data_IF_947178088057
#
_entry.id   IF_947178088057
#
_cell.length_a   1.000
_cell.length_b   1.000
_cell.length_c   1.000
_cell.angle_alpha   90.00
_cell.angle_beta   90.00
_cell.angle_gamma   90.00
#
_symmetry.space_group_name_H-M   'P 1'
#
loop_
_entity.id
_entity.type
_entity.pdbx_description
1 polymer ?
#
# COMPACT_ATOMS: atom_id res chain seq x y z
N UNK A 1 -22.88 -9.91 39.85
CA UNK A 1 -21.95 -9.46 39.97
C UNK A 1 -21.43 -8.62 38.17
N UNK A 2 -20.78 -7.31 38.87
CA UNK A 2 -20.80 -6.22 37.86
C UNK A 2 -19.68 -6.55 36.88
N UNK A 3 -19.98 -6.33 36.02
CA UNK A 3 -19.40 -6.67 34.76
C UNK A 3 -18.87 -5.17 34.42
N UNK A 4 -17.10 -5.19 34.77
CA UNK A 4 -16.77 -4.09 34.97
C UNK A 4 -16.89 -3.41 33.67
N UNK A 5 -17.16 -2.10 33.07
CA UNK A 5 -17.02 -1.52 31.91
C UNK A 5 -15.70 -1.34 31.38
N UNK A 6 -15.06 -2.16 30.64
CA UNK A 6 -14.31 -1.89 29.79
C UNK A 6 -14.66 -0.70 28.99
N UNK A 7 -13.49 0.37 29.83
CA UNK A 7 -13.74 1.45 29.00
C UNK A 7 -13.57 1.89 27.51
N UNK A 8 -14.57 1.66 27.07
CA UNK A 8 -15.06 1.50 25.22
C UNK A 8 -13.66 2.49 24.81
N UNK A 9 -12.90 1.78 23.84
CA UNK A 9 -12.11 2.82 22.80
C UNK A 9 -12.17 3.71 22.46
N UNK A 10 -11.81 5.00 22.17
CA UNK A 10 -12.13 6.05 21.47
C UNK A 10 -12.20 5.79 19.61
N UNK A 11 -11.36 4.56 19.55
CA UNK A 11 -11.18 4.66 18.06
C UNK A 11 -10.60 2.75 17.97
N UNK A 12 -11.58 1.88 17.20
CA UNK A 12 -11.33 0.48 17.00
C UNK A 12 -10.51 0.79 15.68
N UNK A 13 -8.96 0.16 15.21
CA UNK A 13 -8.87 0.14 13.76
C UNK A 13 -8.92 -1.55 13.58
N UNK A 14 -9.93 -1.95 12.16
CA UNK A 14 -9.80 -3.37 12.09
C UNK A 14 -8.76 -3.54 10.90
N UNK A 15 -7.74 -4.14 11.00
CA UNK A 15 -6.20 -4.62 10.27
C UNK A 15 -5.53 -3.48 10.34
N UNK A 16 -4.17 -4.66 10.68
CA UNK A 16 -3.00 -4.33 11.31
C UNK A 16 -1.97 -4.27 10.06
N UNK A 17 -2.43 -3.78 8.35
CA UNK A 17 -1.89 -3.31 7.49
C UNK A 17 -0.78 -2.27 7.30
N UNK A 18 0.06 -1.65 6.60
CA UNK A 18 0.28 -0.22 6.41
C UNK A 18 -0.74 0.75 6.91
N UNK A 19 -1.56 0.63 6.28
CA UNK A 19 -3.17 1.65 6.31
C UNK A 19 -3.56 1.83 7.89
N UNK A 20 -3.53 0.79 8.46
CA UNK A 20 -4.12 0.82 9.23
C UNK A 20 -3.25 0.76 10.27
N UNK A 21 -2.24 0.63 10.20
CA UNK A 21 -0.76 0.68 11.49
C UNK A 21 -0.80 2.49 11.09
N UNK A 22 -0.78 3.14 10.50
CA UNK A 22 -0.50 4.35 9.98
C UNK A 22 -1.31 5.26 10.41
N UNK A 23 -2.75 4.92 10.31
CA UNK A 23 -3.90 5.47 11.00
C UNK A 23 -3.84 5.28 12.32
N UNK A 24 -3.37 4.03 13.17
CA UNK A 24 -3.52 4.00 14.67
C UNK A 24 -2.31 4.48 15.21
N UNK A 25 -1.01 4.69 14.30
CA UNK A 25 0.26 5.81 14.85
C UNK A 25 -0.50 6.93 15.04
N UNK A 26 -1.14 7.75 14.06
CA UNK A 26 -1.10 8.99 14.01
C UNK A 26 -2.52 9.45 14.53
N UNK A 27 -3.37 8.98 14.72
CA UNK A 27 -4.28 8.77 15.96
C UNK A 27 -4.19 9.34 17.39
N UNK A 28 -2.84 7.83 18.05
CA UNK A 28 -2.33 7.99 19.42
C UNK A 28 -1.72 8.76 19.44
N UNK A 29 -0.96 9.66 18.54
CA UNK A 29 -0.02 11.14 18.24
C UNK A 29 -1.39 12.00 18.61
N UNK A 30 -2.56 12.03 18.30
CA UNK A 30 -3.58 12.93 18.49
C UNK A 30 -4.57 12.98 19.69
N UNK A 31 -3.56 11.62 20.36
CA UNK A 31 -4.14 11.40 22.22
C UNK A 31 -5.68 10.43 22.24
N UNK A 32 -6.02 9.94 21.54
CA UNK A 32 -6.78 8.90 21.24
C UNK A 32 -6.48 7.76 21.78
N UNK A 33 -7.33 6.80 22.58
CA UNK A 33 -7.00 5.44 23.04
C UNK A 33 -7.36 4.59 21.75
N UNK A 34 -6.91 4.34 20.98
CA UNK A 34 -6.69 3.46 20.11
C UNK A 34 -6.58 1.74 20.46
N UNK A 35 -7.58 0.70 19.65
CA UNK A 35 -7.05 -0.53 20.07
C UNK A 35 -6.97 -1.07 18.31
N UNK A 36 -6.03 -1.62 17.87
CA UNK A 36 -5.90 -1.91 16.69
C UNK A 36 -6.27 -3.81 16.69
N UNK A 37 -7.21 -4.07 16.06
CA UNK A 37 -7.61 -5.83 15.87
C UNK A 37 -6.73 -6.26 14.20
N UNK A 38 -6.02 -7.44 14.96
CA UNK A 38 -5.37 -7.69 13.58
C UNK A 38 -5.57 -9.95 13.80
N UNK A 39 -6.22 -10.24 12.65
CA UNK A 39 -6.79 -11.61 12.93
C UNK A 39 -5.67 -12.71 12.74
N UNK A 40 -4.03 -12.24 12.28
CA UNK A 40 -2.92 -12.98 12.22
C UNK A 40 -2.23 -12.33 13.07
N UNK A 41 -1.30 -11.68 11.85
CA UNK A 41 0.27 -11.31 12.77
C UNK A 41 0.50 -9.42 12.12
N UNK A 42 0.43 -8.46 12.65
CA UNK A 42 0.19 -7.25 12.38
C UNK A 42 1.40 -6.81 11.24
N UNK A 43 1.27 -6.82 9.89
CA UNK A 43 2.25 -6.03 8.71
C UNK A 43 2.45 -7.65 7.87
N UNK A 44 1.44 -8.97 8.26
CA UNK A 44 2.05 -10.15 7.69
C UNK A 44 1.39 -10.57 6.96
N UNK A 45 0.16 -9.53 6.45
CA UNK A 45 -0.47 -10.23 5.19
C UNK A 45 0.09 -9.01 3.52
N UNK A 46 -0.67 -8.47 3.15
CA UNK A 46 -0.41 -7.94 1.67
C UNK A 46 1.08 -6.63 1.77
N UNK A 47 0.78 -6.16 2.96
CA UNK A 47 2.28 -5.08 3.16
C UNK A 47 3.45 -5.81 3.47
N UNK A 48 3.57 -7.63 3.51
CA UNK A 48 4.31 -7.81 4.15
C UNK A 48 5.12 -8.40 2.49
N UNK A 49 4.39 -8.77 1.60
CA UNK A 49 4.72 -9.22 0.36
C UNK A 49 4.71 -8.61 -0.54
N UNK A 50 4.44 -6.96 -0.46
CA UNK A 50 4.55 -5.90 -1.31
C UNK A 50 6.19 -5.44 -1.45
N UNK A 51 6.10 -4.78 -2.55
CA UNK A 51 7.48 -4.51 -2.86
C UNK A 51 8.31 -3.40 -2.79
N UNK A 52 6.93 -2.29 -1.98
CA UNK A 52 7.75 -1.18 -1.70
C UNK A 52 7.90 0.26 -2.46
N UNK A 53 7.31 -0.02 -3.49
CA UNK A 53 7.67 1.29 -4.94
C UNK A 53 6.74 2.02 -4.21
N UNK A 54 7.15 3.57 -4.09
CA UNK A 54 6.70 4.73 -4.00
C UNK A 54 7.10 5.51 -5.17
N UNK A 55 6.01 4.81 -6.27
CA UNK A 55 6.42 5.46 -7.76
C UNK A 55 4.77 5.50 -8.36
N UNK A 56 4.54 7.19 -7.58
CA UNK A 56 3.45 7.54 -8.43
C UNK A 56 3.66 8.09 -9.68
N UNK A 57 4.79 8.57 -10.22
CA UNK A 57 5.02 8.57 -11.78
C UNK A 57 4.99 7.75 -12.94
N UNK A 58 5.91 6.68 -12.73
CA UNK A 58 6.24 5.46 -12.87
C UNK A 58 4.83 4.25 -12.98
N UNK A 59 4.34 4.73 -12.22
CA UNK A 59 2.73 4.07 -12.40
C UNK A 59 1.56 4.65 -13.09
N UNK A 60 1.48 5.81 -13.39
CA UNK A 60 0.15 6.57 -13.92
C UNK A 60 -0.20 5.69 -14.95
N UNK A 61 -1.32 5.63 -15.11
CA UNK A 61 -1.83 5.30 -16.18
C UNK A 61 -3.20 6.48 -16.63
N UNK A 62 -3.77 6.21 -18.21
CA UNK A 62 -4.48 7.10 -18.35
C UNK A 62 -5.82 7.03 -17.69
N UNK A 63 -6.30 8.26 -17.42
CA UNK A 63 -7.61 8.03 -16.90
C UNK A 63 -7.53 7.96 -14.93
N UNK A 64 -6.44 7.99 -14.64
CA UNK A 64 -5.82 7.20 -12.86
C UNK A 64 -5.65 9.29 -12.76
N UNK A 65 -5.94 9.94 -13.25
CA UNK A 65 -5.50 11.05 -12.50
C UNK A 65 -5.36 11.66 -11.20
N UNK A 66 -6.36 11.67 -10.71
CA UNK A 66 -6.93 11.72 -9.55
C UNK A 66 -5.91 10.71 -8.58
N UNK A 67 -5.47 9.58 -8.91
CA UNK A 67 -4.73 8.84 -7.83
C UNK A 67 -3.43 9.41 -8.49
N UNK A 68 -2.91 9.39 -9.32
CA UNK A 68 -1.58 10.09 -9.59
C UNK A 68 -1.70 11.42 -8.74
N UNK A 69 -2.57 12.02 -8.50
CA UNK A 69 -2.20 13.20 -7.64
C UNK A 69 -2.31 13.22 -6.20
N UNK A 70 -3.19 12.25 -5.76
CA UNK A 70 -2.93 11.49 -4.25
C UNK A 70 -1.60 10.53 -4.00
N UNK A 71 -1.13 10.49 -5.30
CA UNK A 71 0.35 9.41 -5.23
C UNK A 71 1.53 10.29 -5.17
N UNK A 72 1.26 11.51 -5.59
CA UNK A 72 2.18 12.59 -5.68
C UNK A 72 2.41 13.34 -4.39
N UNK A 73 1.15 13.87 -3.74
CA UNK A 73 0.74 14.24 -2.54
C UNK A 73 1.23 13.34 -1.25
N UNK A 74 1.03 12.10 -1.30
CA UNK A 74 1.75 11.37 -0.31
C UNK A 74 3.40 11.24 -0.29
N UNK A 75 3.98 10.59 -1.76
CA UNK A 75 5.32 10.99 -2.24
C UNK A 75 6.21 11.97 -1.33
N UNK A 76 5.27 13.31 -1.39
CA UNK A 76 6.08 14.79 -1.16
C UNK A 76 5.85 14.91 0.68
N UNK A 77 5.08 14.36 1.15
CA UNK A 77 4.89 13.97 3.03
C UNK A 77 5.74 12.77 3.47
N UNK A 78 6.70 11.83 2.72
CA UNK A 78 6.39 10.67 2.98
C UNK A 78 7.85 10.60 3.49
N UNK A 79 9.30 12.06 3.01
CA UNK A 79 10.23 12.57 4.15
C UNK A 79 9.93 12.65 6.16
N UNK A 80 8.73 13.51 5.84
CA UNK A 80 7.98 14.13 7.12
C UNK A 80 7.66 12.71 8.14
N UNK A 81 7.27 11.98 7.00
CA UNK A 81 6.10 10.88 7.95
C UNK A 81 7.22 9.70 8.35
N UNK A 82 8.65 9.55 7.64
CA UNK A 82 9.38 8.49 8.12
C UNK A 82 10.10 9.63 9.16
N UNK A 83 10.30 10.51 9.39
CA UNK A 83 11.31 11.20 10.35
C UNK A 83 10.64 11.21 11.55
N UNK A 84 9.17 11.80 11.79
CA UNK A 84 8.50 11.75 12.36
C UNK A 84 8.09 9.83 12.76
N UNK A 85 7.92 8.89 12.28
CA UNK A 85 7.87 7.69 12.68
C UNK A 85 8.91 7.09 13.22
N UNK A 86 10.34 7.57 12.41
CA UNK A 86 11.44 6.51 13.40
C UNK A 86 11.88 7.44 14.81
N UNK A 87 11.32 9.06 15.14
CA UNK A 87 11.19 8.85 16.80
C UNK A 87 10.61 8.94 17.37
N UNK A 88 9.44 8.04 16.61
CA UNK A 88 8.26 7.54 17.44
C UNK A 88 8.42 6.23 17.99
N UNK A 89 8.97 5.36 17.02
CA UNK A 89 8.84 3.80 16.98
C UNK A 89 10.36 3.99 17.79
N UNK A 90 11.39 5.07 18.13
CA UNK A 90 13.07 4.81 18.19
C UNK A 90 13.93 3.89 17.95
N UNK A 91 13.85 4.55 16.88
CA UNK A 91 14.62 3.86 15.41
C UNK A 91 15.62 4.77 15.22
N UNK A 92 16.64 4.42 13.96
CA UNK A 92 17.42 5.11 13.41
C UNK A 92 16.40 5.56 12.11
N UNK A 93 17.17 6.29 11.23
CA UNK A 93 16.09 6.51 9.64
C UNK A 93 16.43 5.62 8.91
N UNK A 94 17.58 5.12 9.10
CA UNK A 94 18.05 3.90 8.06
C UNK A 94 17.38 2.47 7.85
N UNK A 95 16.78 2.24 9.22
CA UNK A 95 16.36 1.18 9.70
C UNK A 95 14.80 1.07 9.08
N UNK A 96 14.30 2.76 8.71
CA UNK A 96 13.14 2.24 8.30
C UNK A 96 13.43 1.60 6.46
N UNK A 97 14.43 0.89 6.33
CA UNK A 97 14.47 0.80 4.71
C UNK A 97 13.80 1.99 3.19
N UNK A 98 14.23 2.95 4.14
CA UNK A 98 13.93 4.04 2.70
C UNK A 98 15.11 4.19 1.67
N UNK A 99 14.78 3.96 0.43
CA UNK A 99 16.08 4.29 -0.65
C UNK A 99 15.69 5.31 -1.89
N UNK A 100 16.13 6.34 -1.53
CA UNK A 100 15.73 7.25 -2.58
C UNK A 100 16.93 6.85 -4.29
N UNK A 101 16.17 6.13 -4.61
CA UNK A 101 16.94 5.26 -5.29
C UNK A 101 16.53 5.79 -7.25
N UNK A 102 15.50 6.58 -7.05
CA UNK A 102 14.74 6.65 -8.35
C UNK A 102 13.99 5.26 -9.27
N UNK A 103 13.85 5.74 -10.81
CA UNK A 103 13.01 4.43 -11.21
C UNK A 103 13.38 4.39 -12.52
N UNK A 104 13.97 3.61 -13.26
CA UNK A 104 14.02 3.58 -14.44
C UNK A 104 13.33 2.74 -15.20
N UNK A 105 12.00 2.95 -15.99
CA UNK A 105 11.39 2.36 -17.24
C UNK A 105 11.84 2.26 -17.99
N UNK A 106 12.11 0.73 -18.62
CA UNK A 106 13.13 0.23 -19.66
C UNK A 106 12.16 -0.40 -21.28
N UNK A 107 12.55 -0.54 -21.90
CA UNK A 107 11.88 -1.27 -23.34
C UNK A 107 13.44 -1.97 -23.63
N UNK A 108 12.81 -3.50 -24.21
CA UNK A 108 13.96 -4.27 -24.89
C UNK A 108 13.75 -4.64 -26.44
N UNK A 109 12.66 -4.23 -26.67
CA UNK A 109 12.16 -4.33 -28.17
C UNK A 109 11.31 -3.03 -29.08
N UNK A 110 11.50 -2.91 -29.64
CA UNK A 110 10.42 -1.91 -30.45
C UNK A 110 9.28 -1.89 -30.04
N UNK A 111 8.13 -2.93 -29.70
CA UNK A 111 7.07 -2.72 -28.96
C UNK A 111 6.89 -2.20 -28.22
N UNK A 112 7.62 -2.48 -26.85
CA UNK A 112 7.79 -1.89 -25.75
C UNK A 112 8.17 -0.30 -25.90
N UNK A 113 9.43 0.22 -27.15
CA UNK A 113 10.11 1.17 -26.67
C UNK A 113 8.92 2.08 -27.47
N UNK A 114 7.86 1.81 -28.24
CA UNK A 114 6.88 2.77 -28.76
C UNK A 114 5.88 2.75 -27.48
N UNK A 115 5.39 1.44 -26.76
CA UNK A 115 4.51 1.68 -25.60
C UNK A 115 4.69 2.66 -24.68
N UNK A 116 6.28 2.53 -24.54
CA UNK A 116 6.99 3.28 -23.50
C UNK A 116 6.83 5.07 -24.08
N UNK A 117 6.88 5.52 -25.12
CA UNK A 117 7.24 6.55 -25.68
C UNK A 117 5.76 7.15 -25.44
N UNK A 118 4.42 6.57 -26.07
CA UNK A 118 3.38 6.83 -25.71
C UNK A 118 3.04 7.29 -23.93
N UNK A 119 3.90 6.23 -22.99
CA UNK A 119 3.87 6.72 -21.65
C UNK A 119 4.73 8.00 -21.19
N UNK A 120 5.45 8.41 -22.08
CA UNK A 120 6.46 9.40 -21.80
C UNK A 120 5.42 10.65 -22.26
N UNK A 121 4.75 10.63 -23.58
CA UNK A 121 3.74 11.84 -24.05
C UNK A 121 2.35 11.73 -23.17
N UNK A 122 2.35 10.98 -22.37
CA UNK A 122 1.47 10.84 -21.23
C UNK A 122 2.10 11.73 -20.14
N UNK A 123 2.93 11.16 -19.78
CA UNK A 123 3.46 11.83 -18.49
C UNK A 123 3.74 13.87 -18.81
N UNK A 124 4.46 13.64 -19.90
CA UNK A 124 4.69 15.39 -20.63
C UNK A 124 3.39 16.26 -20.79
N UNK A 125 2.43 15.72 -21.23
CA UNK A 125 0.65 16.47 -20.87
C UNK A 125 0.61 16.70 -19.49
N UNK A 126 0.84 15.74 -18.39
CA UNK A 126 0.68 15.49 -17.29
C UNK A 126 1.75 16.62 -16.27
N UNK A 127 2.93 17.21 -17.18
CA UNK A 127 3.60 18.03 -16.70
C UNK A 127 4.77 17.42 -15.18
N UNK A 128 4.99 15.80 -15.77
CA UNK A 128 5.64 15.02 -14.98
C UNK A 128 6.81 15.08 -15.20
N UNK A 129 8.38 15.28 -14.22
CA UNK A 129 9.43 15.28 -14.17
C UNK A 129 10.01 13.53 -14.68
N UNK A 130 10.18 13.71 -16.34
CA UNK A 130 10.62 12.35 -16.84
C UNK A 130 12.00 12.75 -17.62
N UNK A 131 12.81 11.80 -17.80
CA UNK A 131 13.86 12.17 -18.86
C UNK A 131 14.28 10.75 -19.33
N UNK A 132 14.19 10.92 -20.77
CA UNK A 132 14.32 10.35 -22.01
C UNK A 132 15.82 10.13 -22.04
N UNK A 133 15.81 8.65 -21.86
CA UNK A 133 17.77 8.01 -21.94
C UNK A 133 17.93 6.95 -23.00
N UNK A 134 19.11 7.32 -23.65
CA UNK A 134 19.47 6.46 -24.88
C UNK A 134 19.94 5.11 -23.59
N UNK A 135 19.84 4.16 -24.41
CA UNK A 135 20.52 2.79 -23.86
C UNK A 135 21.38 2.94 -23.20
N UNK A 136 22.63 3.59 -23.87
CA UNK A 136 24.04 3.43 -23.56
C UNK A 136 23.79 4.99 -21.95
N UNK A 137 23.03 5.30 -22.19
CA UNK A 137 22.75 6.51 -21.25
C UNK A 137 22.26 5.60 -19.57
N UNK A 138 21.32 4.98 -19.72
CA UNK A 138 20.78 4.03 -19.18
C UNK A 138 21.73 3.10 -18.21
N UNK A 139 22.60 2.03 -19.05
CA UNK A 139 23.38 1.78 -18.51
C UNK A 139 24.96 1.97 -17.97
N UNK A 140 24.99 3.44 -18.39
CA UNK A 140 25.79 3.71 -17.66
C UNK A 140 25.45 4.32 -16.39
N UNK A 141 24.13 4.62 -15.91
CA UNK A 141 23.44 4.77 -14.95
C UNK A 141 23.36 3.35 -13.67
N UNK A 142 23.05 2.25 -14.69
CA UNK A 142 22.81 1.22 -13.80
C UNK A 142 23.37 0.17 -15.10
N UNK A 143 25.00 -0.04 -14.50
CA UNK A 143 25.79 -1.14 -15.06
C UNK A 143 24.92 -2.45 -15.26
N UNK A 144 24.68 -2.72 -14.03
CA UNK A 144 23.50 -4.25 -14.01
C UNK A 144 22.63 -4.25 -15.20
N UNK A 145 21.86 -3.21 -16.36
CA UNK A 145 20.98 -3.95 -17.52
C UNK A 145 21.39 -4.19 -18.46
N UNK A 146 20.76 -5.26 -19.00
CA UNK A 146 21.13 -6.09 -20.26
C UNK A 146 21.72 -4.73 -21.18
N UNK A 147 22.51 -5.47 -22.29
CA UNK A 147 22.90 -4.64 -23.33
C UNK A 147 22.07 -4.70 -24.58
N UNK A 148 20.73 -4.94 -24.67
CA UNK A 148 20.01 -5.20 -25.37
C UNK A 148 18.78 -4.18 -25.26
N UNK A 149 18.79 -3.33 -24.75
CA UNK A 149 17.47 -2.18 -24.51
C UNK A 149 17.87 -1.22 -25.87
N UNK A 150 16.59 -0.99 -25.99
CA UNK A 150 15.71 0.08 -27.15
C UNK A 150 15.75 1.68 -26.19
N UNK A 151 14.91 1.91 -25.04
CA UNK A 151 14.49 3.10 -24.79
C UNK A 151 14.93 2.67 -23.11
N UNK A 152 15.07 3.93 -22.55
CA UNK A 152 14.61 3.83 -21.12
C UNK A 152 14.09 5.38 -21.14
N UNK A 153 13.80 5.37 -19.65
CA UNK A 153 13.13 6.87 -19.07
C UNK A 153 13.47 6.87 -17.86
N UNK A 154 14.10 7.89 -17.04
CA UNK A 154 14.25 8.34 -15.63
C UNK A 154 13.14 8.65 -14.95
N UNK A 155 12.88 8.18 -14.25
CA UNK A 155 11.73 8.57 -13.07
C UNK A 155 12.42 9.03 -11.85
N UNK A 156 13.10 10.29 -11.19
CA UNK A 156 14.04 10.42 -10.68
C UNK A 156 13.42 10.54 -8.86
N UNK A 157 12.21 11.03 -8.78
CA UNK A 157 11.52 10.89 -7.81
C UNK A 157 10.55 10.05 -7.02
N UNK A 158 10.72 8.57 -8.00
CA UNK A 158 10.00 7.44 -7.46
C UNK A 158 11.05 6.79 -7.09
N UNK A 159 10.85 6.22 -5.80
CA UNK A 159 11.54 5.79 -4.72
C UNK A 159 11.13 4.50 -4.32
N UNK A 160 12.21 3.74 -3.18
CA UNK A 160 11.56 2.19 -2.82
C UNK A 160 11.85 2.02 -0.87
N UNK A 161 10.94 1.36 -0.77
CA UNK A 161 11.04 1.57 0.94
C UNK A 161 11.00 0.42 1.28
N UNK A 162 11.62 -0.71 2.09
CA UNK A 162 11.39 -2.16 2.74
C UNK A 162 9.82 -1.73 3.28
N UNK A 163 8.99 -2.63 2.98
CA UNK A 163 7.63 -2.44 3.85
C UNK A 163 7.53 -3.52 5.05
N UNK A 164 8.76 -4.18 4.99
CA UNK A 164 9.08 -5.17 6.11
C UNK A 164 9.37 -4.24 7.19
N UNK A 165 10.17 -3.16 7.12
CA UNK A 165 10.92 -2.61 8.26
C UNK A 165 9.87 -1.35 8.49
N UNK A 166 9.05 -0.58 7.82
CA UNK A 166 8.31 0.13 7.78
C UNK A 166 7.03 -0.20 8.90
N UNK A 167 6.69 -1.28 8.40
CA UNK A 167 5.36 -1.91 9.23
C UNK A 167 6.00 -2.20 10.67
N UNK A 168 7.09 -2.56 11.03
CA UNK A 168 7.83 -3.41 12.10
C UNK A 168 7.80 -1.82 12.64
N UNK A 169 8.22 -0.69 12.66
CA UNK A 169 8.62 0.41 12.78
C UNK A 169 7.15 1.59 13.29
N UNK A 170 5.71 0.78 12.24
CA UNK A 170 4.54 1.89 12.29
C UNK A 170 3.93 0.45 13.95
N UNK A 171 4.29 -0.43 14.17
CA UNK A 171 4.38 -1.07 15.35
C UNK A 171 4.94 -0.77 16.55
N UNK A 172 6.19 -0.82 16.56
CA UNK A 172 6.77 0.17 17.45
C UNK A 172 6.07 1.75 17.92
N UNK A 173 5.63 2.46 16.94
CA UNK A 173 5.28 3.64 17.19
C UNK A 173 3.82 3.71 17.76
N UNK A 174 2.83 2.65 17.49
CA UNK A 174 1.87 2.37 18.06
C UNK A 174 1.93 1.98 19.62
N UNK A 175 2.27 1.49 19.93
CA UNK A 175 2.83 0.79 21.02
C UNK A 175 3.61 1.51 22.24
N UNK A 176 4.09 2.20 21.55
CA UNK A 176 4.93 3.31 22.84
C UNK A 176 4.40 3.99 22.64
N UNK A 177 3.59 4.91 21.77
CA UNK A 177 2.38 5.91 21.98
C UNK A 177 1.53 5.35 22.90
N UNK A 178 1.27 4.32 23.65
CA UNK A 178 -0.01 3.74 23.98
C UNK A 178 -1.02 2.90 23.20
N UNK A 179 -0.98 3.07 22.10
CA UNK A 179 -1.86 2.01 21.41
C UNK A 179 -1.86 0.46 21.78
N UNK A 180 -2.82 0.14 21.99
CA UNK A 180 -3.25 -1.46 22.35
C UNK A 180 -3.29 -1.78 20.46
N UNK A 181 -1.99 -2.87 20.78
CA UNK A 181 -2.86 -4.07 19.24
C UNK A 181 -2.63 -5.33 19.65
N UNK A 182 -3.78 -5.96 19.14
CA UNK A 182 -4.60 -7.44 19.69
C UNK A 182 -4.06 -7.97 18.15
N UNK A 183 -2.83 -9.36 17.85
CA UNK A 183 -2.51 -10.34 17.35
C UNK A 183 -3.51 -11.41 17.47
N UNK A 184 -3.95 -11.73 16.31
CA UNK A 184 -4.80 -13.72 16.69
C UNK A 184 -6.29 -12.49 16.68
N UNK A 185 -6.50 -11.79 16.60
CA UNK A 185 -8.04 -11.61 17.00
C UNK A 185 -8.80 -11.08 15.49
N UNK A 186 -9.98 -12.09 15.33
CA UNK A 186 -10.81 -11.67 14.29
C UNK A 186 -11.45 -11.11 14.31
N UNK A 187 -11.94 -9.69 13.53
CA UNK A 187 -13.69 -9.10 13.61
C UNK A 187 -14.13 -9.89 12.56
N UNK A 188 -15.48 -9.95 12.86
CA UNK A 188 -16.31 -10.79 12.01
C UNK A 188 -17.87 -9.49 12.24
N UNK A 189 -17.54 -8.82 12.40
CA UNK A 189 -18.68 -7.39 11.98
C UNK A 189 -18.81 -6.15 12.84
N UNK A 190 -19.52 -5.52 12.41
CA UNK A 190 -19.67 -4.19 13.09
C UNK A 190 -20.88 -4.49 14.04
N UNK A 191 -20.74 -3.66 14.97
CA UNK A 191 -22.27 -3.68 16.03
C UNK A 191 -22.71 -2.02 15.94
N UNK A 192 -23.89 -2.17 15.46
CA UNK A 192 -24.46 -0.78 15.16
C UNK A 192 -25.62 -0.72 15.77
N UNK A 193 -25.82 0.65 16.61
CA UNK A 193 -27.47 0.78 17.26
C UNK A 193 -27.75 2.06 16.62
N UNK A 194 -29.02 1.84 16.00
CA UNK A 194 -29.50 3.28 15.21
C UNK A 194 -28.67 3.33 14.29
N UNK A 195 -28.62 4.47 13.36
CA UNK A 195 -27.72 5.15 12.53
C UNK A 195 -26.26 4.99 12.75
N UNK A 196 -25.45 4.51 14.07
CA UNK A 196 -24.09 4.93 14.65
C UNK A 196 -23.30 3.23 14.79
N UNK A 197 -22.35 3.31 14.75
CA UNK A 197 -21.24 1.98 15.02
C UNK A 197 -21.16 2.36 16.36
N UNK A 198 -21.43 1.22 17.22
CA UNK A 198 -21.42 1.07 18.61
C UNK A 198 -19.45 0.71 18.88
N UNK A 199 -19.06 -0.11 18.09
CA UNK A 199 -17.97 -1.11 17.80
C UNK A 199 -17.59 -2.61 17.39
N UNK A 200 -17.49 -3.52 17.89
CA UNK A 200 -16.78 -4.61 16.61
C UNK A 200 -17.23 -5.89 17.41
N UNK A 201 -17.97 -6.86 16.55
CA UNK A 201 -17.87 -8.57 17.20
C UNK A 201 -16.96 -8.95 16.59
N UNK A 202 -16.34 -9.89 17.51
CA UNK A 202 -15.27 -10.86 17.44
C UNK A 202 -15.75 -12.22 17.40
N UNK A 203 -14.54 -12.77 16.39
CA UNK A 203 -14.59 -14.13 16.33
C UNK A 203 -15.01 -15.05 17.75
N UNK A 204 -15.05 -14.87 18.76
CA UNK A 204 -14.73 -15.58 20.50
C UNK A 204 -16.15 -15.19 20.93
N UNK A 205 -16.88 -14.43 19.93
CA UNK A 205 -18.63 -14.49 20.40
C UNK A 205 -18.67 -12.74 21.47
N UNK A 206 -17.52 -12.17 21.65
CA UNK A 206 -17.26 -10.91 22.56
C UNK A 206 -17.50 -9.95 21.74
N UNK A 207 -17.68 -8.18 22.25
CA UNK A 207 -17.68 -7.51 21.58
C UNK A 207 -16.89 -6.53 22.29
N UNK A 208 -16.39 -5.78 21.45
CA UNK A 208 -14.87 -4.57 21.82
C UNK A 208 -16.00 -3.43 21.86
N UNK A 209 -16.32 -2.40 22.71
CA UNK A 209 -17.19 -0.97 22.44
C UNK A 209 -16.39 0.07 21.72
N UNK A 210 -16.75 0.72 20.89
CA UNK A 210 -15.67 2.19 20.12
C UNK A 210 -16.64 3.21 20.19
N UNK A 211 -15.64 4.29 20.13
CA UNK A 211 -16.60 5.71 19.73
C UNK A 211 -16.49 5.72 18.41
N UNK A 212 -15.67 5.38 17.63
CA UNK A 212 -15.26 5.09 16.02
C UNK A 212 -15.00 3.89 15.81
N UNK A 213 -15.30 3.38 14.45
CA UNK A 213 -14.55 2.06 14.07
C UNK A 213 -13.80 2.55 12.35
N UNK A 214 -12.60 2.28 12.00
CA UNK A 214 -11.80 2.48 10.87
C UNK A 214 -11.60 0.43 10.51
N UNK A 215 -12.43 0.82 9.05
CA UNK A 215 -12.18 -0.36 8.53
C UNK A 215 -10.77 -0.51 7.58
N UNK A 216 -10.03 -1.39 7.96
CA UNK A 216 -8.39 -0.99 6.94
C UNK A 216 -7.97 -2.80 7.01
N UNK A 217 -9.04 -3.58 6.88
CA UNK A 217 -8.98 -5.02 6.94
C UNK A 217 -8.41 -5.62 5.41
N UNK A 218 -8.03 -4.52 4.27
CA UNK A 218 -7.65 -4.84 2.75
C UNK A 218 -8.88 -5.61 2.38
N UNK A 219 -8.45 -6.74 1.90
CA UNK A 219 -9.35 -7.28 0.97
C UNK A 219 -10.23 -8.18 1.52
N UNK A 220 -10.56 -8.23 3.03
CA UNK A 220 -11.42 -9.09 3.76
C UNK A 220 -12.68 -7.91 4.35
N UNK A 221 -12.36 -6.80 3.68
CA UNK A 221 -13.11 -5.35 4.75
C UNK A 221 -14.51 -5.83 3.74
N UNK A 222 -14.81 -6.39 2.59
CA UNK A 222 -16.07 -6.71 2.49
C UNK A 222 -16.99 -7.66 2.72
N UNK A 223 -15.91 -8.29 3.60
CA UNK A 223 -16.59 -9.65 4.27
C UNK A 223 -17.19 -8.99 5.79
N UNK A 224 -17.50 -7.65 6.34
CA UNK A 224 -17.60 -7.52 7.56
C UNK A 224 -19.28 -7.87 7.93
N UNK A 225 -19.68 -8.58 8.72
CA UNK A 225 -21.48 -8.52 9.23
C UNK A 225 -21.54 -7.08 9.41
N UNK A 226 -22.69 -7.04 9.54
CA UNK A 226 -23.61 -5.58 10.53
C UNK A 226 -24.14 -4.87 9.59
N UNK A 227 -23.08 -4.90 7.89
CA UNK A 227 -23.63 -3.99 7.24
C UNK A 227 -24.61 -4.50 6.39
N UNK A 228 -25.41 -3.35 5.74
CA UNK A 228 -26.50 -3.65 4.54
C UNK A 228 -25.87 -3.77 3.65
N UNK A 229 -25.75 -4.18 2.31
CA UNK A 229 -24.98 -4.19 1.19
C UNK A 229 -24.54 -2.69 0.30
N UNK A 230 -25.43 -1.74 0.59
CA UNK A 230 -24.95 -0.37 0.09
C UNK A 230 -24.51 0.26 1.05
N UNK A 231 -23.97 -0.19 2.10
CA UNK A 231 -23.27 0.99 2.87
C UNK A 231 -21.46 -0.45 2.84
N UNK A 232 -21.49 -1.01 2.36
CA UNK A 232 -20.17 -1.91 2.09
C UNK A 232 -19.40 -1.54 1.32
N UNK A 233 -18.13 -0.83 1.05
CA UNK A 233 -17.00 -0.71 -0.04
C UNK A 233 -16.22 -2.26 -0.64
N UNK A 234 -16.95 -1.89 -2.11
CA UNK A 234 -16.68 -3.40 -2.74
C UNK A 234 -15.44 -3.39 -3.06
N UNK A 235 -14.85 -4.61 -2.90
CA UNK A 235 -13.55 -4.77 -2.76
C UNK A 235 -13.35 -5.89 -2.81
N UNK A 236 -12.38 -6.54 -3.93
CA UNK A 236 -12.08 -7.93 -4.63
C UNK A 236 -10.40 -8.17 -4.57
N UNK A 237 -10.37 -8.95 -4.26
CA UNK A 237 -8.60 -9.53 -3.75
C UNK A 237 -8.16 -9.71 -5.53
N UNK A 238 -7.04 -9.15 -6.03
CA UNK A 238 -5.82 -9.34 -6.68
C UNK A 238 -4.69 -9.63 -6.53
N UNK A 239 -4.39 -11.24 -6.79
CA UNK A 239 -3.12 -11.95 -6.54
C UNK A 239 -2.10 -11.39 -7.15
N UNK A 240 -1.19 -11.00 -6.45
CA UNK A 240 0.19 -10.86 -6.79
C UNK A 240 1.18 -11.32 -6.57
N UNK A 241 1.85 -12.45 -7.09
CA UNK A 241 3.28 -13.12 -6.50
C UNK A 241 4.27 -12.74 -6.98
N UNK A 242 5.78 -12.75 -5.97
CA UNK A 242 7.17 -11.76 -6.05
C UNK A 242 7.73 -12.82 -5.39
N UNK A 243 9.13 -12.79 -5.96
CA UNK A 243 10.41 -13.38 -5.72
C UNK A 243 10.99 -12.39 -4.67
N UNK A 244 11.77 -12.56 -3.54
CA UNK A 244 12.72 -12.36 -3.05
C UNK A 244 13.98 -13.23 -3.35
N UNK A 245 15.40 -12.21 -3.24
CA UNK A 245 16.65 -12.83 -3.40
C UNK A 245 17.58 -11.81 -2.89
N UNK A 246 18.64 -12.58 -2.92
CA UNK A 246 19.98 -11.29 -2.21
C UNK A 246 21.05 -11.88 -3.67
N UNK A 247 22.03 -11.03 -3.97
CA UNK A 247 23.36 -11.08 -4.42
C UNK A 247 24.52 -11.72 -3.23
N UNK A 248 24.73 -12.55 -3.73
CA UNK A 248 26.01 -13.31 -2.87
C UNK A 248 27.52 -12.28 -3.15
N UNK A 249 27.50 -11.39 -3.96
CA UNK A 249 28.81 -10.37 -4.11
C UNK A 249 28.23 -9.55 -3.82
N UNK A 250 26.99 -8.96 -2.86
CA UNK A 250 26.85 -7.82 -2.10
C UNK A 250 26.11 -6.88 -3.15
N UNK A 251 25.82 -5.39 -2.01
CA UNK A 251 25.56 -4.78 -2.95
C UNK A 251 26.16 -4.10 -4.32
N UNK A 252 25.22 -3.53 -5.01
CA UNK A 252 25.97 -2.87 -6.02
C UNK A 252 25.32 -3.00 -7.69
N UNK A 253 24.77 -3.72 -8.18
CA UNK A 253 24.34 -4.36 -8.85
C UNK A 253 23.26 -3.51 -9.58
N UNK A 254 22.26 -3.44 -8.76
CA UNK A 254 21.26 -2.25 -9.33
C UNK A 254 21.14 -1.22 -7.73
N UNK A 255 20.98 0.01 -8.76
CA UNK A 255 20.44 1.27 -7.23
C UNK A 255 19.37 1.79 -7.56
N UNK A 256 18.97 1.84 -8.43
CA UNK A 256 17.32 1.68 -9.16
C UNK A 256 16.35 1.08 -9.56
N UNK A 257 15.12 1.40 -8.55
CA UNK A 257 13.94 0.33 -9.50
C UNK A 257 14.51 -0.08 -10.97
N UNK A 258 13.91 -0.77 -11.56
CA UNK A 258 13.86 -0.94 -12.61
C UNK A 258 12.53 -2.18 -13.17
N UNK A 259 11.82 -1.20 -14.03
CA UNK A 259 10.61 -1.47 -14.48
C UNK A 259 10.69 -2.10 -15.82
N UNK A 260 9.80 -2.85 -16.37
CA UNK A 260 9.65 -3.24 -18.03
C UNK A 260 8.36 -3.52 -17.50
N UNK A 261 7.57 -3.07 -18.25
CA UNK A 261 5.80 -3.70 -18.43
C UNK A 261 5.47 -3.49 -16.79
N UNK A 262 4.79 -4.94 -16.73
CA UNK A 262 4.12 -5.46 -15.38
C UNK A 262 5.25 -5.66 -14.17
N UNK A 263 6.64 -6.40 -15.35
CA UNK A 263 7.35 -6.86 -14.53
C UNK A 263 9.11 -5.76 -13.61
N UNK A 264 9.15 -5.97 -12.68
CA UNK A 264 10.34 -4.87 -12.02
C UNK A 264 10.94 -5.98 -11.20
N UNK A 265 11.97 -5.10 -10.70
CA UNK A 265 13.18 -5.80 -9.73
C UNK A 265 13.64 -4.33 -8.40
N UNK A 266 13.63 -4.40 -7.66
CA UNK A 266 13.23 -3.29 -6.44
C UNK A 266 14.68 -3.50 -5.42
N UNK A 267 15.73 -2.59 -5.63
CA UNK A 267 16.80 -3.37 -4.76
C UNK A 267 16.71 -2.70 -3.53
N UNK A 268 17.50 -2.84 -2.29
CA UNK A 268 17.02 -2.54 -0.68
C UNK A 268 18.52 -1.92 -0.50
N UNK A 269 19.26 -1.77 -1.19
CA UNK A 269 20.54 -0.95 -0.96
C UNK A 269 21.67 -2.25 -0.40
N UNK A 270 21.21 -3.27 0.10
CA UNK A 270 22.29 -4.40 0.70
C UNK A 270 22.49 -5.50 0.08
N UNK A 271 22.20 -5.39 -0.92
CA UNK A 271 22.77 -6.52 -1.78
C UNK A 271 20.91 -7.47 -2.10
N UNK A 272 20.07 -7.25 -1.34
CA UNK A 272 18.70 -7.74 -1.18
C UNK A 272 17.60 -7.42 -2.41
N UNK A 273 17.01 -8.35 -3.17
CA UNK A 273 16.10 -7.19 -4.43
C UNK A 273 14.64 -8.33 -4.36
N UNK A 274 13.95 -7.34 -4.78
CA UNK A 274 12.51 -8.17 -5.13
C UNK A 274 11.91 -7.79 -6.05
N UNK A 275 11.68 -8.86 -6.82
CA UNK A 275 11.05 -9.28 -8.51
C UNK A 275 9.86 -9.23 -8.77
N UNK A 276 8.88 -8.78 -9.18
CA UNK A 276 7.59 -8.91 -9.59
C UNK A 276 7.01 -7.80 -10.68
N UNK A 277 5.69 -8.50 -10.43
CA UNK A 277 5.07 -9.43 -10.01
C UNK A 277 3.96 -9.76 -10.89
N UNK A 278 3.25 -10.98 -10.90
CA UNK A 278 2.03 -11.24 -11.39
C UNK A 278 0.83 -10.23 -10.85
N UNK A 279 -0.27 -10.28 -12.04
CA UNK A 279 -1.63 -9.59 -11.47
C UNK A 279 -3.09 -11.23 -12.03
N UNK A 280 -3.37 -11.43 -11.15
CA UNK A 280 -4.58 -12.42 -11.06
C UNK A 280 -5.36 -12.06 -10.82
N UNK A 281 -6.52 -13.22 -10.77
CA UNK A 281 -7.59 -13.21 -10.37
C UNK A 281 -8.38 -14.20 -9.89
N UNK A 282 -7.99 -14.35 -8.77
CA UNK A 282 -8.02 -16.01 -8.26
C UNK A 282 -8.57 -16.11 -6.32
N UNK A 283 -9.53 -14.96 -6.48
CA UNK A 283 -9.83 -14.69 -5.32
C UNK A 283 -9.04 -14.80 -4.17
N UNK A 284 -9.52 -15.64 -2.97
CA UNK A 284 -8.48 -15.97 -2.09
C UNK A 284 -7.07 -16.79 -1.83
N UNK A 285 -6.83 -16.96 -3.18
CA UNK A 285 -5.80 -18.10 -3.33
C UNK A 285 -4.74 -17.36 -3.25
N UNK A 286 -3.64 -17.45 -2.27
CA UNK A 286 -2.48 -17.25 -2.33
C UNK A 286 -1.41 -18.23 -2.30
N UNK A 287 -1.96 -19.27 -3.19
CA UNK A 287 -1.10 -20.44 -3.47
C UNK A 287 0.70 -19.63 -4.52
N UNK A 288 1.82 -20.32 -4.57
CA UNK A 288 2.65 -19.93 -5.58
C UNK A 288 2.58 -20.84 -6.55
N UNK A 289 3.09 -20.46 -7.96
CA UNK A 289 3.08 -20.93 -9.03
C UNK A 289 4.27 -21.64 -9.88
N UNK A 290 4.54 -22.94 -10.18
CA UNK A 290 5.85 -22.73 -11.02
C UNK A 290 6.21 -21.99 -12.32
N UNK A 291 4.68 -21.43 -12.74
CA UNK A 291 4.54 -20.83 -13.83
C UNK A 291 5.00 -19.09 -13.44
N UNK A 292 4.26 -18.83 -12.42
CA UNK A 292 4.56 -17.32 -12.24
C UNK A 292 6.42 -17.11 -11.84
N UNK A 293 7.10 -18.10 -11.10
CA UNK A 293 8.30 -17.98 -10.85
C UNK A 293 8.74 -18.29 -12.08
N UNK A 294 8.76 -19.09 -13.01
CA UNK A 294 9.41 -18.96 -14.31
C UNK A 294 9.14 -17.40 -15.20
N UNK A 295 7.80 -16.82 -15.09
CA UNK A 295 7.63 -15.89 -15.72
C UNK A 295 8.52 -14.71 -15.16
N UNK A 296 8.92 -14.72 -14.01
CA UNK A 296 9.14 -13.88 -12.96
C UNK A 296 10.88 -14.07 -13.08
N UNK A 297 11.05 -14.45 -13.11
CA UNK A 297 12.68 -14.58 -13.29
C UNK A 297 13.43 -14.49 -14.78
N UNK A 298 12.72 -15.09 -15.84
CA UNK A 298 13.06 -15.13 -16.51
C UNK A 298 13.18 -13.72 -17.34
N UNK A 299 11.61 -12.93 -17.12
CA UNK A 299 11.27 -11.41 -17.23
C UNK A 299 12.86 -10.61 -16.59
N UNK A 300 12.96 -10.92 -14.99
CA UNK A 300 13.94 -9.98 -14.35
C UNK A 300 15.73 -10.64 -15.14
N UNK A 301 15.92 -11.70 -15.66
CA UNK A 301 16.90 -12.25 -16.10
C UNK A 301 17.38 -11.18 -17.54
N UNK A 302 16.14 -11.30 -18.17
CA UNK A 302 16.54 -10.57 -19.50
C UNK A 302 16.63 -9.15 -19.35
N UNK A 303 16.04 -8.69 -18.34
CA UNK A 303 16.05 -7.12 -18.08
C UNK A 303 17.54 -7.05 -17.33
N UNK A 304 18.18 -7.68 -16.58
CA UNK A 304 19.40 -8.07 -15.37
C UNK A 304 20.05 -9.40 -15.25
N UNK A 305 21.12 -9.62 -16.34
CA UNK A 305 21.37 -11.03 -16.77
C UNK A 305 21.96 -11.25 -15.28
N UNK A 306 22.87 -10.60 -14.84
CA UNK A 306 23.37 -10.97 -13.39
C UNK A 306 22.67 -11.75 -12.21
N UNK A 307 20.70 -11.28 -12.57
CA UNK A 307 20.05 -11.86 -11.65
C UNK A 307 20.09 -13.69 -11.35
N UNK A 308 20.65 -14.24 -12.82
CA UNK A 308 21.06 -15.81 -12.67
C UNK A 308 22.17 -16.00 -11.51
N UNK A 309 22.32 -15.15 -11.28
CA UNK A 309 23.66 -15.91 -10.06
C UNK A 309 23.38 -15.62 -8.76
N UNK A 310 22.03 -15.12 -8.48
CA UNK A 310 21.00 -14.61 -7.07
C UNK A 310 19.92 -15.74 -6.63
N UNK A 311 20.92 -15.76 -5.49
CA UNK A 311 19.85 -16.73 -4.29
C UNK A 311 18.53 -16.56 -4.29
N UNK A 312 17.84 -17.33 -4.35
CA UNK A 312 16.15 -17.36 -3.78
C UNK A 312 16.08 -17.12 -2.23
N UNK A 313 15.42 -16.28 -1.73
CA UNK A 313 15.43 -16.35 -0.47
C UNK A 313 13.82 -16.65 0.02
N UNK A 314 12.74 -16.22 -1.21
CA UNK A 314 11.46 -16.54 -0.58
C UNK A 314 10.56 -16.40 -1.93
N UNK A 315 9.78 -17.20 -1.98
CA UNK A 315 9.01 -16.79 -3.18
C UNK A 315 7.43 -16.89 -2.35
N UNK A 316 6.66 -15.64 -2.69
CA UNK A 316 5.59 -15.33 -1.99
C UNK A 316 4.37 -13.96 -2.64
N UNK A 317 3.20 -15.08 -2.33
CA UNK A 317 1.81 -14.31 -2.68
C UNK A 317 1.38 -13.68 -1.82
N UNK A 318 0.84 -12.34 -2.41
CA UNK A 318 -0.44 -11.11 -1.77
C UNK A 318 -1.40 -11.25 -2.60
N UNK A 319 -2.42 -10.65 -1.51
CA UNK A 319 -3.86 -10.06 -2.41
C UNK A 319 -4.07 -8.55 -2.06
N UNK A 320 -4.08 -7.88 -3.01
CA UNK A 320 -4.10 -6.48 -3.35
C UNK A 320 -5.80 -6.32 -3.41
N UNK A 321 -6.22 -5.12 -2.96
CA UNK A 321 -7.26 -4.77 -2.20
C UNK A 321 -7.95 -3.86 -3.59
N UNK A 322 -8.80 -4.55 -4.59
CA UNK A 322 -9.03 -3.27 -5.62
C UNK A 322 -10.51 -3.14 -5.51
N UNK A 323 -10.99 -1.98 -5.86
CA UNK A 323 -12.02 -1.23 -5.95
C UNK A 323 -12.85 -1.62 -7.60
N UNK A 324 -13.61 -0.84 -7.75
CA UNK A 324 -13.96 -1.28 -8.93
C UNK A 324 -13.84 -0.56 -10.08
N UNK A 325 -13.35 0.47 -9.56
CA UNK A 325 -12.60 1.86 -10.31
C UNK A 325 -11.20 2.45 -10.11
N UNK A 326 -10.62 1.35 -9.36
CA UNK A 326 -9.42 1.27 -9.20
C UNK A 326 -8.95 2.66 -7.91
N UNK A 327 -9.76 3.46 -7.32
CA UNK A 327 -9.63 4.43 -6.34
C UNK A 327 -9.64 3.76 -4.90
N UNK A 328 -8.77 4.03 -3.95
CA UNK A 328 -9.39 3.90 -2.28
C UNK A 328 -10.32 4.37 -2.31
N UNK A 329 -11.25 3.65 -1.14
CA UNK A 329 -12.66 4.42 -1.07
C UNK A 329 -11.56 4.95 0.59
N UNK A 330 -11.62 6.20 1.13
CA UNK A 330 -11.05 6.73 2.43
C UNK A 330 -11.69 7.72 2.90
N UNK A 331 -12.10 8.11 4.20
CA UNK A 331 -12.64 8.60 5.17
C UNK A 331 -14.61 8.26 5.53
N UNK A 332 -15.65 9.21 6.39
CA UNK A 332 -16.79 8.63 6.58
C UNK A 332 -17.28 7.74 5.40
N UNK A 333 -17.73 6.67 5.93
CA UNK A 333 -19.20 5.24 5.56
C UNK A 333 -20.24 6.36 6.14
N UNK A 334 -21.03 5.51 5.27
CA UNK A 334 -22.86 5.69 5.20
C UNK A 334 -23.67 5.69 6.81
N UNK A 335 -22.35 5.40 7.71
CA UNK A 335 -23.04 5.12 9.35
C UNK A 335 -21.72 6.07 9.72
N UNK A 336 -22.65 6.99 10.93
CA UNK A 336 -21.73 7.67 11.83
C UNK A 336 -20.72 6.57 12.35
N UNK A 337 -19.45 7.64 12.76
CA UNK A 337 -18.45 6.99 13.44
C UNK A 337 -17.90 5.72 12.77
N UNK A 338 -18.10 5.17 11.35
CA UNK A 338 -17.80 4.52 10.47
C UNK A 338 -16.72 4.94 9.39
N UNK A 339 -15.62 5.03 9.36
CA UNK A 339 -14.74 5.35 8.22
C UNK A 339 -13.91 3.96 7.65
N UNK A 340 -13.82 4.37 6.40
CA UNK A 340 -13.33 3.36 5.57
C UNK A 340 -12.04 4.02 5.07
N UNK A 341 -10.81 2.93 4.73
CA UNK A 341 -9.78 2.97 4.78
C UNK A 341 -9.03 1.62 3.61
N UNK A 342 -9.67 1.51 2.78
CA UNK A 342 -9.70 0.60 1.89
C UNK A 342 -9.20 0.98 0.31
N UNK A 343 -9.13 -0.72 -0.34
CA UNK A 343 -9.07 -0.26 -1.81
C UNK A 343 -7.72 0.11 -2.51
N UNK A 344 -6.74 0.32 -1.58
CA UNK A 344 -5.42 1.14 -2.25
C UNK A 344 -4.42 0.21 -3.39
N UNK A 345 -4.96 -1.23 -3.80
CA UNK A 345 -5.08 -2.07 -4.48
C UNK A 345 -3.35 -2.20 -4.66
N UNK A 346 -2.30 -1.39 -6.17
CA UNK A 346 -0.96 -1.66 -5.47
C UNK A 346 -0.38 -0.40 -4.69
N UNK A 347 -0.90 0.77 -4.39
CA UNK A 347 0.01 1.96 -3.70
C UNK A 347 -0.53 1.83 -2.34
N UNK A 348 -0.52 0.49 -1.96
CA UNK A 348 -1.34 0.86 -0.23
C UNK A 348 0.44 1.48 0.53
N UNK A 349 1.50 1.07 0.30
CA UNK A 349 2.43 1.54 0.87
C UNK A 349 2.87 3.20 0.82
N UNK A 350 2.76 3.48 -0.56
CA UNK A 350 2.81 4.79 -0.84
C UNK A 350 2.15 5.71 -0.26
N UNK A 351 0.89 5.12 -0.12
CA UNK A 351 -0.74 6.17 0.49
C UNK A 351 -0.62 6.08 1.60
N UNK A 352 -0.03 5.16 2.42
CA UNK A 352 -0.02 4.98 3.83
C UNK A 352 0.19 6.39 5.26
N UNK A 353 0.77 7.52 4.57
CA UNK A 353 0.83 8.39 4.88
C UNK A 353 -0.86 9.71 4.82
N UNK A 354 -1.00 9.64 3.49
CA UNK A 354 -1.86 10.54 3.34
C UNK A 354 -3.69 10.09 3.52
N UNK A 355 -3.78 9.01 3.71
CA UNK A 355 -4.52 7.84 3.91
C UNK A 355 -4.73 8.03 5.51
N UNK A 356 -4.26 8.59 6.38
CA UNK A 356 -4.12 8.35 7.65
C UNK A 356 -4.14 10.07 7.98
N UNK A 357 -3.95 10.61 7.32
CA UNK A 357 -4.15 12.56 7.63
C UNK A 357 -5.21 12.49 7.33
N UNK A 358 -6.23 11.43 6.10
CA UNK A 358 -7.73 11.80 5.60
C UNK A 358 -8.56 11.35 6.41
N UNK A 359 -8.17 9.98 7.34
CA UNK A 359 -9.29 9.19 7.61
C UNK A 359 -8.82 9.97 9.29
N UNK A 360 -8.52 10.94 9.67
CA UNK A 360 -7.97 11.27 10.94
C UNK A 360 -8.98 12.92 10.82
N UNK A 361 -8.88 13.54 9.92
CA UNK A 361 -9.42 14.80 8.89
C UNK A 361 -10.81 14.28 9.67
N UNK A 362 -11.43 13.02 9.06
CA UNK A 362 -12.67 12.58 8.78
C UNK A 362 -13.37 12.36 10.16
N UNK A 363 -12.38 11.86 11.23
CA UNK A 363 -13.01 11.42 12.63
C UNK A 363 -13.30 12.85 13.27
N UNK A 364 -12.13 13.51 13.01
CA UNK A 364 -12.67 15.40 13.82
C UNK A 364 -13.21 16.02 12.82
N UNK A 365 -14.57 15.38 12.39
CA UNK A 365 -15.59 16.11 11.26
C UNK A 365 -15.07 16.82 10.48
N UNK A 366 -14.07 16.90 10.10
CA UNK A 366 -13.48 17.98 9.18
C UNK A 366 -13.46 17.02 7.72
N UNK A 367 -14.59 18.20 6.74
CA UNK A 367 -14.72 17.30 5.24
C UNK A 367 -13.55 17.18 4.60
N UNK A 368 -13.84 16.02 3.85
CA UNK A 368 -13.00 15.77 3.44
C UNK A 368 -12.46 16.82 1.83
N UNK A 369 -11.06 17.41 1.80
CA UNK A 369 -10.60 18.54 0.93
C UNK A 369 -11.55 18.09 -1.14
N UNK A 370 -11.39 19.20 -1.57
CA UNK A 370 -12.27 19.12 -2.88
C UNK A 370 -11.31 18.28 -3.64
N UNK A 371 -10.38 17.63 -3.60
CA UNK A 371 -9.22 17.39 -4.37
C UNK A 371 -9.23 15.76 -3.96
N UNK A 372 -9.53 15.54 -2.65
CA UNK A 372 -10.39 13.84 -1.95
C UNK A 372 -11.01 13.54 -1.93
N UNK A 373 -12.41 14.08 -2.93
CA UNK A 373 -13.36 13.76 -2.60
C UNK A 373 -13.68 12.73 -3.81
N UNK A 374 -12.80 12.18 -4.68
CA UNK A 374 -12.90 11.20 -5.97
C UNK A 374 -12.76 9.90 -4.92
N UNK A 375 -12.15 9.97 -3.62
CA UNK A 375 -12.19 9.01 -2.80
C UNK A 375 -13.18 8.98 -2.00
N UNK A 376 -14.15 9.43 -1.51
CA UNK A 376 -14.52 9.17 -0.44
C UNK A 376 -15.55 7.75 -0.78
N UNK A 377 -15.91 7.40 0.29
CA UNK A 377 -16.59 6.40 0.64
C UNK A 377 -18.36 5.96 -0.16
N UNK A 378 -18.59 6.85 -0.21
CA UNK A 378 -19.67 7.37 -0.59
C UNK A 378 -20.31 7.35 -1.61
N UNK A 379 -19.18 7.32 -2.77
CA UNK A 379 -19.74 7.16 -4.19
C UNK A 379 -20.15 5.60 -4.68
N UNK A 380 -19.51 4.79 -3.54
CA UNK A 380 -20.20 3.59 -3.80
C UNK A 380 -21.78 3.70 -3.40
N UNK A 381 -22.08 4.21 -2.84
CA UNK A 381 -23.54 4.26 -2.55
C UNK A 381 -24.15 4.47 -3.89
N UNK A 382 -25.88 3.38 -3.64
CA UNK A 382 -26.79 3.88 -4.31
C UNK A 382 -27.20 5.57 -5.06
N UNK A 383 -27.13 5.85 -6.28
CA UNK A 383 -27.85 7.06 -5.97
C UNK A 383 -29.29 7.23 -5.57
N UNK A 384 -29.74 7.66 -4.29
CA UNK A 384 -31.20 7.63 -3.80
C UNK A 384 -31.09 8.24 -2.12
N UNK A 385 -29.69 7.81 -1.25
CA UNK A 385 -30.07 8.28 -0.08
C UNK A 385 -29.19 9.53 0.21
N UNK A 386 -29.67 10.35 0.15
CA UNK A 386 -29.33 12.04 -0.03
C UNK A 386 -28.03 12.23 1.06
N UNK A 387 -27.08 12.79 0.86
CA UNK A 387 -26.01 13.78 1.69
C UNK A 387 -27.22 15.31 2.16
N UNK A 388 -27.61 15.16 3.54
CA UNK A 388 -27.99 16.62 3.46
C UNK A 388 -26.47 17.79 3.04
N UNK A 389 -27.11 18.87 2.82
CA UNK A 389 -26.94 19.56 2.27
C UNK A 389 -26.71 20.55 2.93
#
# INVERSE_FOLDING_TARGET
>A
MSQGSATAADLVVVGAGAIGLAIAWRAVQRGLRVVVLERSRAGGATSHVAAGMLAPVAEVTPGEESLLELGLRSAGDYPRFLKELAESAGVSPGELGYTPCGTLLVARDSDEAEALERELGLRDRLGLTVERLLPSEARRREPGLAPALRLALDVPNDHAIDPRALTAALVGAVRRGGGELREGIAVEGLRISGDRVCGVALADGSVLGAGAVVVAAGVWSAQLSGLTPDAVVPVRPVKGQIIRCHDPAGAGLLTRVIRMGPSYVVPRGDGRYVIGATSEERGFDVSVTAGAAFALLRDASELVPGVSEWVLDEFSAGLRPGTPDNLPAIGPGAIDGLHWAVGHRRGGILLAPITAELVLAGLTGGPLPGWAQAFSAGRFAPAGVGSPA
#
